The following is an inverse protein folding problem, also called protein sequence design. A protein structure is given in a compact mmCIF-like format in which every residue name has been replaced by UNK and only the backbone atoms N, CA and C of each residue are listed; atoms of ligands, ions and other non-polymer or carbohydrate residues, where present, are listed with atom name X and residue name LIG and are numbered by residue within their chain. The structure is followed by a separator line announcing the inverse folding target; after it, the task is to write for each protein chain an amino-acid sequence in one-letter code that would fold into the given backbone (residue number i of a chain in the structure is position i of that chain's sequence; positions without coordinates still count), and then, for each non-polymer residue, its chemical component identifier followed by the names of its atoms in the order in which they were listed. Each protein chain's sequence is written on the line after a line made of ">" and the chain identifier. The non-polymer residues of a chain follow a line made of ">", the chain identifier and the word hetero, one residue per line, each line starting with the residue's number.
data_IF_482923268987
#
_entry.id   IF_482923268987
#
_cell.length_a   1.000
_cell.length_b   1.000
_cell.length_c   1.000
_cell.angle_alpha   90.00
_cell.angle_beta   90.00
_cell.angle_gamma   90.00
#
_symmetry.space_group_name_H-M   'P 1'
#
loop_
_entity.id
_entity.type
_entity.pdbx_description
1 polymer ?
#
# COMPACT_ATOMS: atom_id res chain seq x y z
N UNK A 1 -3.39 3.67 0.61
CA UNK A 1 -2.25 2.58 1.80
C UNK A 1 -1.02 3.03 2.00
N UNK A 2 -0.31 4.02 1.08
CA UNK A 2 0.74 4.64 1.67
C UNK A 2 0.43 6.10 2.21
N UNK A 3 0.98 6.50 3.57
CA UNK A 3 0.98 7.87 3.89
C UNK A 3 2.07 8.33 5.18
N UNK A 4 2.23 9.61 4.87
CA UNK A 4 3.55 10.15 5.99
C UNK A 4 2.78 10.96 6.68
N UNK A 5 3.33 10.47 8.25
CA UNK A 5 2.63 10.63 9.23
C UNK A 5 3.79 11.13 10.38
N UNK A 6 3.41 12.08 10.69
CA UNK A 6 4.64 12.73 12.56
C UNK A 6 4.74 11.79 12.73
N UNK A 7 6.11 11.76 13.29
CA UNK A 7 6.52 11.25 14.52
C UNK A 7 7.11 12.46 15.27
N UNK A 8 8.11 11.98 16.17
CA UNK A 8 8.88 13.05 17.28
C UNK A 8 9.38 14.06 16.08
N UNK A 9 8.86 15.14 16.92
CA UNK A 9 10.23 16.31 16.66
C UNK A 9 10.09 16.51 15.21
N UNK A 10 9.25 16.26 14.47
CA UNK A 10 8.79 17.49 12.86
C UNK A 10 9.41 15.84 12.32
N UNK A 11 9.32 14.79 12.34
CA UNK A 11 10.05 13.67 11.67
C UNK A 11 9.27 13.02 11.31
N UNK A 12 9.15 12.73 9.68
CA UNK A 12 8.20 11.70 9.09
C UNK A 12 8.40 10.53 8.61
N UNK A 13 7.32 9.63 9.13
CA UNK A 13 7.67 8.09 8.34
C UNK A 13 6.51 7.83 7.77
N UNK A 14 6.65 7.20 7.20
CA UNK A 14 6.07 6.15 5.83
C UNK A 14 5.38 5.35 6.79
N UNK A 15 3.86 5.54 6.38
CA UNK A 15 2.85 4.20 7.58
C UNK A 15 2.53 3.91 6.15
N UNK A 16 2.23 1.94 6.06
CA UNK A 16 1.58 1.20 5.13
C UNK A 16 0.50 0.90 5.80
N UNK A 17 -0.62 1.32 5.47
CA UNK A 17 -2.01 0.52 5.43
C UNK A 17 -2.92 -0.18 4.60
N UNK A 18 -1.92 -1.69 4.78
CA UNK A 18 -1.77 -2.64 4.02
C UNK A 18 -3.79 -3.33 3.57
N UNK A 19 -4.26 -2.74 4.84
CA UNK A 19 -5.81 -3.39 4.75
C UNK A 19 -6.24 -2.85 3.50
N UNK A 20 -5.99 -1.31 3.68
CA UNK A 20 -6.92 -0.44 2.24
C UNK A 20 -6.53 -0.56 0.83
N UNK A 21 -5.49 -1.83 0.79
CA UNK A 21 -5.12 -2.52 -0.79
C UNK A 21 -5.85 -2.80 -1.59
N UNK A 22 -5.94 -2.59 -2.99
CA UNK A 22 -6.77 -2.87 -4.31
C UNK A 22 -6.35 -3.66 -4.91
N UNK A 23 -5.07 -4.48 -5.11
CA UNK A 23 -4.17 -5.41 -5.48
C UNK A 23 -3.93 -5.06 -6.78
N UNK A 24 -4.03 -3.54 -7.46
CA UNK A 24 -3.60 -2.82 -8.63
C UNK A 24 -2.45 -2.92 -8.94
N UNK A 25 -1.49 -3.59 -8.06
CA UNK A 25 0.35 -3.31 -8.50
C UNK A 25 0.63 -1.87 -8.89
N UNK A 26 0.32 -0.96 -8.86
CA UNK A 26 0.46 0.08 -9.42
C UNK A 26 1.78 0.69 -8.27
N UNK A 27 2.05 0.31 -6.98
CA UNK A 27 3.28 0.94 -5.97
C UNK A 27 4.06 0.06 -6.79
N UNK A 28 3.97 -1.18 -7.27
CA UNK A 28 5.17 -1.88 -7.16
C UNK A 28 6.02 -1.86 -8.80
N UNK A 29 4.97 -1.20 -9.47
CA UNK A 29 4.70 -0.80 -11.28
C UNK A 29 5.69 0.95 -11.04
N UNK A 30 5.31 1.26 -10.31
CA UNK A 30 5.49 3.22 -10.12
C UNK A 30 6.30 3.82 -9.17
N UNK A 31 6.62 3.35 -8.15
CA UNK A 31 7.83 3.42 -7.31
C UNK A 31 8.93 4.23 -8.16
N UNK A 32 9.62 5.22 -8.32
CA UNK A 32 10.54 5.66 -9.28
C UNK A 32 11.71 4.92 -8.49
N UNK A 33 11.97 4.50 -7.43
CA UNK A 33 13.00 4.11 -6.51
C UNK A 33 12.73 2.49 -6.71
N UNK A 34 11.83 1.93 -7.20
CA UNK A 34 11.68 0.28 -7.09
C UNK A 34 12.27 -0.18 -5.14
N UNK A 35 11.54 0.32 -4.78
CA UNK A 35 11.95 -0.09 -3.05
C UNK A 35 10.52 -0.81 -2.71
N UNK A 36 9.41 -1.08 -3.08
CA UNK A 36 8.47 -1.83 -3.19
C UNK A 36 8.53 -3.21 -3.56
N UNK A 37 8.24 -4.23 -3.35
CA UNK A 37 7.45 -5.46 -3.61
C UNK A 37 6.23 -5.78 -3.45
N UNK A 38 5.40 -6.26 -4.12
CA UNK A 38 4.27 -6.77 -3.84
C UNK A 38 3.96 -8.09 -3.75
N UNK A 39 3.39 -8.40 -2.76
CA UNK A 39 3.11 -10.23 -2.57
C UNK A 39 1.51 -10.29 -1.96
N UNK A 40 1.29 -11.48 -3.01
CA UNK A 40 -0.30 -11.84 -2.79
C UNK A 40 -0.52 -12.08 -1.00
N UNK A 41 -1.31 -11.32 -0.01
CA UNK A 41 -1.84 -11.64 0.98
C UNK A 41 -2.48 -12.75 1.57
N UNK A 42 -3.17 -12.84 2.36
CA UNK A 42 -3.87 -13.98 2.69
C UNK A 42 -5.07 -14.22 1.92
N UNK A 43 -5.67 -15.12 1.61
CA UNK A 43 -7.13 -15.58 0.85
C UNK A 43 -8.13 -14.96 0.71
N UNK A 44 -8.72 -14.69 0.13
CA UNK A 44 -10.15 -13.82 0.81
C UNK A 44 -10.05 -12.13 1.40
N UNK A 45 -8.97 -11.62 1.27
CA UNK A 45 -8.40 -10.41 1.46
C UNK A 45 -8.58 -9.35 0.36
N UNK A 46 -8.86 -8.28 0.28
CA UNK A 46 -8.85 -7.48 -1.02
C UNK A 46 -10.13 -6.70 -1.59
N UNK A 47 -10.07 -6.27 -2.70
CA UNK A 47 -11.81 -6.00 -3.13
C UNK A 47 -12.93 -7.04 -3.27
N UNK A 48 -14.13 -6.37 -2.98
CA UNK A 48 -15.46 -7.19 -3.58
C UNK A 48 -16.12 -6.49 -4.42
N UNK A 49 -15.09 -7.05 -5.88
CA UNK A 49 -15.78 -6.19 -6.96
C UNK A 49 -17.38 -6.90 -7.24
N UNK A 50 -18.26 -6.66 -7.58
CA UNK A 50 -19.53 -6.59 -7.51
C UNK A 50 -20.27 -5.71 -9.13
N UNK A 51 -20.07 -6.23 -10.14
CA UNK A 51 -20.77 -5.65 -11.46
C UNK A 51 -20.14 -4.44 -11.92
N UNK A 52 -18.81 -4.17 -11.61
CA UNK A 52 -17.97 -4.13 -11.92
C UNK A 52 -16.49 -4.64 -13.33
#
# INVERSE_FOLDING_TARGET
>A
VYEYVEENEGNMRLQINAQNCIHCKTCDIKDPSQNINWVTPEGGGGPAYNGM
#
